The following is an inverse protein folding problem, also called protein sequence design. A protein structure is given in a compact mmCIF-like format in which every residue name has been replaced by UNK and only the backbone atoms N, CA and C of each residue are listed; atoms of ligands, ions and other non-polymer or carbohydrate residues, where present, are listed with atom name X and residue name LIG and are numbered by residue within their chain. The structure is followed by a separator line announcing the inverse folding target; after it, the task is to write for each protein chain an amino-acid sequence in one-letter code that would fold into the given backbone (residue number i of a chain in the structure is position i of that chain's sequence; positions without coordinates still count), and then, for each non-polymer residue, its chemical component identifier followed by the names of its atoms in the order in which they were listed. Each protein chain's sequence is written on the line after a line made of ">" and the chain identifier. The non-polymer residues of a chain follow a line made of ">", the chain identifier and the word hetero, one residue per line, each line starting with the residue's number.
data_IF_400548389140
#
_entry.id   IF_400548389140
#
_cell.length_a   1.000
_cell.length_b   1.000
_cell.length_c   1.000
_cell.angle_alpha   90.00
_cell.angle_beta   90.00
_cell.angle_gamma   90.00
#
_symmetry.space_group_name_H-M   'P 1'
#
loop_
_entity.id
_entity.type
_entity.pdbx_description
1 polymer ?
#
# COMPACT_ATOMS: atom_id res chain seq x y z
N UNK A 1 15.38 -0.58 5.16
CA UNK A 1 15.03 0.93 5.46
C UNK A 1 16.15 1.91 4.70
N UNK A 2 17.65 1.25 4.51
CA UNK A 2 18.14 2.89 3.96
C UNK A 2 17.98 3.47 3.16
N UNK A 3 17.63 3.19 2.04
CA UNK A 3 16.75 3.93 0.70
C UNK A 3 15.72 4.97 1.23
N UNK A 4 14.66 4.58 2.13
CA UNK A 4 14.32 5.60 3.20
C UNK A 4 14.58 6.62 3.65
N UNK A 5 15.62 6.15 4.36
CA UNK A 5 16.25 7.15 5.56
C UNK A 5 17.24 7.83 4.15
N UNK A 6 17.91 7.32 2.85
CA UNK A 6 17.96 8.41 1.80
C UNK A 6 17.64 9.08 1.66
N UNK A 7 16.17 8.98 0.96
CA UNK A 7 15.40 9.59 0.33
C UNK A 7 14.95 11.22 1.74
N UNK A 8 14.51 10.27 2.78
CA UNK A 8 14.16 11.51 3.73
C UNK A 8 15.65 12.57 4.11
N UNK A 9 16.30 12.04 3.80
CA UNK A 9 17.80 12.94 3.92
C UNK A 9 18.31 14.12 2.93
N UNK A 10 17.75 13.42 1.97
CA UNK A 10 18.30 14.20 0.45
C UNK A 10 17.01 14.62 -0.15
N UNK A 11 15.50 14.43 0.63
CA UNK A 11 14.34 15.43 0.30
C UNK A 11 14.08 15.08 -0.82
N UNK A 12 13.78 13.57 -1.09
CA UNK A 12 13.26 13.09 -2.52
C UNK A 12 11.89 12.28 -2.21
N UNK A 13 11.09 12.50 -3.01
CA UNK A 13 10.16 11.77 -3.24
C UNK A 13 10.33 10.10 -3.59
N UNK A 14 9.78 9.32 -2.84
CA UNK A 14 9.80 7.78 -2.98
C UNK A 14 8.91 7.40 -2.56
N UNK A 15 8.25 6.32 -3.52
CA UNK A 15 7.50 5.40 -3.39
C UNK A 15 8.18 4.19 -3.98
N UNK A 16 7.90 2.87 -2.49
CA UNK A 16 7.97 1.64 -2.44
C UNK A 16 6.73 0.87 -2.93
N UNK A 17 7.03 -0.29 -3.48
CA UNK A 17 6.12 -1.22 -3.75
C UNK A 17 6.64 -2.53 -3.20
N UNK A 18 5.93 -3.35 -1.88
CA UNK A 18 6.27 -4.77 -2.28
C UNK A 18 5.99 -5.41 -1.07
N UNK A 19 5.62 -7.01 -0.82
CA UNK A 19 5.07 -7.43 0.17
C UNK A 19 5.27 -7.48 1.34
N UNK A 20 6.60 -7.21 1.41
CA UNK A 20 8.34 -7.41 2.44
C UNK A 20 7.99 -5.70 3.58
N UNK A 21 6.75 -4.91 2.71
CA UNK A 21 6.68 -3.82 3.71
C UNK A 21 5.14 -4.10 4.40
N UNK A 22 5.72 -4.95 5.37
CA UNK A 22 4.42 -5.70 6.62
C UNK A 22 4.55 -4.10 7.72
N UNK A 23 3.15 -4.05 7.78
CA UNK A 23 2.98 -3.18 9.06
C UNK A 23 3.90 -3.82 10.44
N UNK A 24 4.47 -2.40 11.11
CA UNK A 24 5.22 -2.81 12.27
C UNK A 24 6.25 -3.76 12.34
N UNK A 25 6.84 -3.87 10.86
CA UNK A 25 7.72 -4.73 10.63
C UNK A 25 9.30 -3.25 10.36
N UNK A 26 8.56 -1.73 9.83
CA UNK A 26 9.36 -0.87 10.22
C UNK A 26 9.96 0.02 10.94
N UNK A 27 10.82 0.54 11.22
CA UNK A 27 11.07 1.58 12.06
C UNK A 27 9.97 2.17 12.58
N UNK A 28 9.60 2.39 14.15
CA UNK A 28 8.62 3.31 14.46
C UNK A 28 8.94 4.39 14.72
N UNK A 29 9.97 5.47 14.93
CA UNK A 29 10.69 6.03 14.37
C UNK A 29 10.34 7.01 12.75
N UNK A 30 10.94 5.99 11.85
CA UNK A 30 10.40 6.28 10.53
C UNK A 30 9.22 6.10 10.67
N UNK A 31 8.38 5.37 11.05
CA UNK A 31 6.51 5.61 10.40
C UNK A 31 6.25 6.83 11.82
N UNK A 32 6.64 7.35 12.55
CA UNK A 32 6.10 8.58 12.94
C UNK A 32 6.28 10.04 12.40
N UNK A 33 7.51 9.68 11.05
CA UNK A 33 7.67 11.12 10.44
C UNK A 33 6.14 11.24 9.61
N UNK A 34 5.77 12.76 9.45
CA UNK A 34 4.37 12.75 8.90
C UNK A 34 4.40 12.80 7.19
N UNK A 35 5.44 12.86 6.90
CA UNK A 35 5.80 12.31 5.32
C UNK A 35 6.24 10.91 5.04
N UNK A 36 5.92 10.00 5.73
CA UNK A 36 6.44 8.79 5.62
C UNK A 36 4.49 8.43 5.85
N UNK A 37 3.94 7.56 4.64
CA UNK A 37 2.89 7.45 4.80
C UNK A 37 3.00 5.48 4.09
N UNK A 38 2.66 4.84 4.95
CA UNK A 38 2.05 3.66 4.69
C UNK A 38 0.92 3.27 4.13
N UNK A 39 0.13 2.39 3.16
CA UNK A 39 -1.03 1.68 3.00
C UNK A 39 -0.95 0.71 2.57
N UNK A 40 -1.88 0.13 3.18
CA UNK A 40 -2.25 -1.77 2.57
C UNK A 40 -3.17 -1.36 1.96
N UNK A 41 -2.64 -2.03 0.22
CA UNK A 41 -4.06 -2.19 -0.42
C UNK A 41 -4.84 -3.60 -0.85
N UNK A 42 -6.06 -3.38 -0.47
CA UNK A 42 -6.64 -4.82 -0.54
C UNK A 42 -7.79 -4.97 -1.29
N UNK A 43 -7.90 -6.46 -1.65
CA UNK A 43 -8.86 -6.72 -2.99
C UNK A 43 -9.54 -7.49 -2.60
N UNK A 44 -10.69 -7.37 -1.58
CA UNK A 44 -11.38 -7.96 -0.44
C UNK A 44 -11.69 -9.12 -1.61
N UNK A 45 -12.58 -9.04 -3.32
CA UNK A 45 -13.63 -9.79 -3.33
C UNK A 45 -12.40 -11.11 -4.09
N UNK A 46 -12.34 -12.42 -3.56
CA UNK A 46 -11.73 -13.22 -4.68
C UNK A 46 -11.94 -13.44 -5.81
N UNK A 47 -13.29 -12.90 -6.36
CA UNK A 47 -13.51 -13.47 -7.92
C UNK A 47 -12.61 -12.70 -8.75
N UNK A 48 -13.19 -11.38 -8.33
CA UNK A 48 -12.03 -9.99 -8.63
C UNK A 48 -10.91 -10.23 -8.97
N UNK A 49 -10.22 -10.87 -7.41
CA UNK A 49 -8.35 -10.38 -7.39
C UNK A 49 -8.05 -12.11 -8.41
N UNK A 50 -8.81 -13.43 -8.45
CA UNK A 50 -8.50 -14.38 -9.08
C UNK A 50 -8.85 -13.40 -10.72
N UNK A 51 -9.66 -12.92 -11.29
CA UNK A 51 -9.41 -12.92 -12.57
C UNK A 51 -8.66 -11.78 -12.86
N UNK A 52 -8.28 -10.74 -11.65
CA UNK A 52 -6.75 -9.55 -11.93
C UNK A 52 -5.97 -10.39 -11.95
N UNK A 53 -5.61 -11.48 -11.44
CA UNK A 53 -4.28 -12.26 -11.44
C UNK A 53 -3.92 -13.38 -13.01
N UNK A 54 -5.14 -13.81 -13.28
CA UNK A 54 -5.56 -14.55 -14.59
C UNK A 54 -5.06 -13.47 -15.95
N UNK A 55 -5.80 -12.37 -15.62
CA UNK A 55 -5.37 -11.17 -16.77
C UNK A 55 -4.10 -11.17 -17.06
N UNK A 56 -3.22 -10.65 -15.58
CA UNK A 56 -1.54 -10.74 -15.29
C UNK A 56 -0.92 -11.71 -16.37
N UNK A 57 -1.37 -13.24 -16.27
CA UNK A 57 -0.39 -14.16 -16.30
C UNK A 57 -0.81 -14.27 -17.68
N UNK A 58 -2.03 -13.48 -18.84
CA UNK A 58 -1.79 -13.71 -19.94
C UNK A 58 -1.59 -12.86 -20.47
N UNK A 59 -0.74 -11.54 -19.72
CA UNK A 59 -0.10 -10.61 -20.53
C UNK A 59 1.18 -10.65 -21.13
N UNK A 60 1.22 -10.23 -21.92
CA UNK A 60 2.87 -10.56 -22.83
C UNK A 60 4.32 -10.60 -22.17
N UNK A 61 3.96 -10.01 -20.84
CA UNK A 61 4.98 -9.51 -20.28
C UNK A 61 5.51 -10.61 -19.00
N UNK A 62 4.43 -11.73 -18.71
CA UNK A 62 4.87 -12.73 -17.84
C UNK A 62 4.67 -13.70 -18.40
N UNK A 63 5.80 -14.90 -18.99
CA UNK A 63 5.45 -15.97 -19.40
C UNK A 63 5.76 -17.08 -18.64
N UNK A 64 4.52 -17.08 -17.43
CA UNK A 64 4.33 -18.06 -16.32
C UNK A 64 2.98 -18.86 -16.94
N UNK A 65 3.53 -20.27 -17.15
CA UNK A 65 2.24 -20.95 -17.30
C UNK A 65 0.91 -20.47 -16.43
N UNK A 66 -0.17 -19.84 -16.86
CA UNK A 66 -1.11 -20.03 -16.52
C UNK A 66 -1.66 -20.54 -14.83
N UNK A 67 -1.89 -21.86 -15.17
CA UNK A 67 -2.11 -23.05 -14.54
C UNK A 67 -0.99 -23.19 -13.39
N UNK A 68 0.15 -23.30 -13.82
CA UNK A 68 0.91 -23.01 -12.33
C UNK A 68 1.33 -21.57 -11.31
N UNK A 69 0.76 -20.31 -12.17
CA UNK A 69 0.29 -19.40 -11.74
C UNK A 69 -0.90 -19.22 -10.39
N UNK A 70 -1.82 -19.66 -11.31
CA UNK A 70 -3.01 -19.73 -10.35
C UNK A 70 -3.08 -20.82 -9.27
N UNK A 71 -2.08 -21.76 -9.45
CA UNK A 71 -1.96 -22.63 -8.26
C UNK A 71 -1.93 -21.79 -6.81
N UNK A 72 -1.08 -20.53 -7.07
CA UNK A 72 -0.63 -20.36 -5.87
C UNK A 72 -1.80 -19.14 -5.12
N UNK A 73 -2.88 -18.55 -5.53
CA UNK A 73 -3.38 -17.89 -5.38
C UNK A 73 -4.08 -17.81 -4.23
N UNK A 74 -3.96 -19.19 -3.35
CA UNK A 74 -4.07 -19.00 -2.07
C UNK A 74 -3.42 -18.88 -1.49
N UNK A 75 -2.40 -18.27 -1.55
CA UNK A 75 -0.91 -18.48 -0.75
C UNK A 75 -0.67 -16.84 -0.99
N UNK A 76 -1.28 -16.40 -2.37
CA UNK A 76 -1.16 -14.53 -2.38
C UNK A 76 -2.43 -13.94 -1.59
N UNK A 77 -3.77 -14.77 -1.34
CA UNK A 77 -4.32 -14.67 -0.45
C UNK A 77 -3.98 -14.63 1.26
N UNK A 78 -3.47 -15.88 1.51
CA UNK A 78 -2.77 -15.76 2.93
C UNK A 78 -1.92 -15.04 3.48
N UNK A 79 -0.88 -14.19 2.08
CA UNK A 79 -0.07 -13.13 2.13
C UNK A 79 -0.96 -11.58 2.27
N UNK A 80 -2.21 -11.45 1.84
CA UNK A 80 -3.20 -10.13 1.79
C UNK A 80 -4.23 -10.42 3.08
N UNK A 81 -4.41 -11.42 3.07
CA UNK A 81 -4.86 -11.56 4.89
C UNK A 81 -3.98 -11.12 5.84
N UNK A 82 -2.64 -11.99 5.89
CA UNK A 82 -1.52 -11.15 7.12
C UNK A 82 -0.88 -10.05 7.03
N UNK A 83 -1.38 -9.17 6.01
CA UNK A 83 -1.45 -7.81 5.55
C UNK A 83 -2.29 -6.87 6.31
N UNK A 84 -3.14 -7.60 6.00
CA UNK A 84 -4.66 -6.44 6.71
C UNK A 84 -4.80 -6.64 7.80
N UNK A 85 -4.91 -8.13 8.17
CA UNK A 85 -4.47 -8.31 9.71
C UNK A 85 -3.46 -7.24 10.65
N UNK A 86 -2.49 -7.28 10.56
CA UNK A 86 -1.07 -6.82 10.33
C UNK A 86 -1.45 -5.11 10.47
N UNK A 87 -1.95 -4.53 9.32
CA UNK A 87 -2.56 -3.14 9.45
C UNK A 87 -3.43 -2.55 10.49
N UNK A 88 -4.15 -3.55 10.85
CA UNK A 88 -5.34 -3.15 11.89
C UNK A 88 -4.73 -2.83 13.07
N UNK A 89 -3.51 -4.21 13.28
CA UNK A 89 -2.96 -4.49 14.77
C UNK A 89 -1.97 -3.04 15.43
N UNK A 90 -1.64 -2.34 13.81
CA UNK A 90 -0.93 -1.45 13.71
C UNK A 90 -1.32 0.28 13.31
N UNK A 91 -2.54 0.35 13.39
CA UNK A 91 -3.43 1.12 12.86
C UNK A 91 -3.00 2.11 11.66
N UNK A 92 -2.58 1.33 10.45
CA UNK A 92 -2.47 1.94 9.31
C UNK A 92 -3.27 1.71 8.47
N UNK A 93 -3.27 2.71 7.29
CA UNK A 93 -4.26 3.16 6.69
C UNK A 93 -4.36 1.47 5.35
N UNK A 94 -5.79 1.60 5.46
CA UNK A 94 -5.98 0.13 4.13
C UNK A 94 -7.58 0.76 3.50
N UNK A 95 -6.70 0.48 1.96
CA UNK A 95 -7.66 0.75 1.29
C UNK A 95 -8.07 -0.18 0.30
N UNK A 96 -9.28 -0.51 -0.18
CA UNK A 96 -10.24 -1.47 -0.82
C UNK A 96 -10.22 -1.22 -2.09
N UNK A 97 -9.33 -1.97 -2.96
CA UNK A 97 -9.16 -1.58 -4.51
C UNK A 97 -10.63 -2.09 -5.17
N UNK A 98 -11.42 -1.40 -4.91
CA UNK A 98 -12.76 -1.75 -5.45
C UNK A 98 -12.89 -1.15 -6.94
N UNK A 99 -12.67 0.32 -7.05
CA UNK A 99 -11.95 1.01 -8.52
C UNK A 99 -10.89 1.83 -7.92
N UNK A 100 -10.24 1.86 -9.47
CA UNK A 100 -8.92 2.68 -9.55
C UNK A 100 -8.76 4.07 -8.81
N UNK A 101 -10.04 4.28 -9.43
CA UNK A 101 -10.04 6.27 -9.42
C UNK A 101 -10.42 6.46 -7.89
N UNK A 102 -11.71 5.99 -7.40
CA UNK A 102 -11.73 5.85 -5.56
C UNK A 102 -10.28 5.62 -5.05
N UNK A 103 -9.58 4.37 -5.24
CA UNK A 103 -8.22 3.83 -4.40
C UNK A 103 -7.50 4.99 -4.52
N UNK A 104 -6.75 5.70 -5.90
CA UNK A 104 -6.35 7.27 -6.07
C UNK A 104 -7.01 8.00 -4.84
N UNK A 105 -8.08 8.76 -5.20
CA UNK A 105 -8.47 9.82 -4.21
C UNK A 105 -8.44 9.33 -2.71
N UNK A 106 -8.67 7.64 -2.50
CA UNK A 106 -8.66 7.58 -0.95
C UNK A 106 -7.17 7.80 -0.43
N UNK A 107 -6.37 7.93 -1.05
CA UNK A 107 -4.78 7.56 -1.21
C UNK A 107 -4.24 8.96 -0.78
N UNK A 108 -5.03 9.53 -1.91
CA UNK A 108 -4.36 10.93 -2.43
C UNK A 108 -4.63 12.08 -1.43
N UNK A 109 -5.88 12.00 -0.94
CA UNK A 109 -6.55 12.68 0.34
C UNK A 109 -6.17 12.62 1.54
N UNK A 110 -5.39 11.61 1.80
CA UNK A 110 -4.45 11.18 2.94
C UNK A 110 -3.09 11.82 3.39
N UNK A 111 -2.59 11.21 1.87
CA UNK A 111 -0.97 12.07 1.52
C UNK A 111 -1.62 13.47 1.36
N UNK A 112 -2.67 14.21 1.34
CA UNK A 112 -2.85 15.57 1.11
C UNK A 112 -3.09 15.99 2.48
N UNK A 113 -4.07 15.56 2.75
CA UNK A 113 -3.94 15.58 4.46
C UNK A 113 -2.83 15.77 5.48
N UNK A 114 -1.55 14.55 5.28
CA UNK A 114 -0.54 15.19 5.88
C UNK A 114 0.55 15.83 5.73
N UNK A 115 0.24 16.41 4.48
CA UNK A 115 1.31 17.47 3.70
C UNK A 115 0.57 19.11 4.10
N UNK A 116 -0.42 18.83 4.40
CA UNK A 116 -1.13 20.01 4.87
C UNK A 116 -0.81 20.30 6.34
N UNK A 117 -0.67 19.40 6.98
CA UNK A 117 0.10 19.44 8.73
C UNK A 117 1.51 20.04 8.47
N UNK A 118 2.58 19.50 7.75
CA UNK A 118 3.73 19.72 7.54
C UNK A 118 3.83 21.22 7.29
N UNK A 119 3.15 21.47 6.52
CA UNK A 119 3.10 22.84 5.58
C UNK A 119 2.28 24.06 6.81
N UNK A 120 1.62 23.80 7.24
CA UNK A 120 0.68 24.70 8.39
C UNK A 120 0.30 24.88 9.49
N UNK A 121 1.07 23.21 10.31
CA UNK A 121 0.51 23.10 11.33
C UNK A 121 -0.76 22.42 11.73
N UNK A 122 -1.10 22.19 12.87
CA UNK A 122 -2.10 21.73 13.55
C UNK A 122 -3.27 22.92 13.88
N UNK A 123 -3.16 23.94 13.09
CA UNK A 123 -3.92 24.76 13.62
C UNK A 123 -4.47 25.87 12.00
N UNK A 124 -5.48 26.02 11.62
CA UNK A 124 -6.78 26.29 11.81
C UNK A 124 -8.23 25.44 11.03
N UNK A 125 -8.99 25.03 11.56
CA UNK A 125 -9.90 24.36 10.57
C UNK A 125 -10.48 26.03 10.10
N UNK A 126 -10.56 26.12 9.08
CA UNK A 126 -11.05 27.84 8.35
C UNK A 126 -12.78 27.62 8.92
N UNK A 127 -12.97 28.95 9.43
CA UNK A 127 -14.48 28.61 9.43
C UNK A 127 -15.65 28.61 8.37
#
# INVERSE_FOLDING_TARGET
>A
EAVIERALKEGLNLIIEGVHLVPGFLKKEIMALPNVVLVVITSPDESQHRSRMYSRSESVVTKRPVESYMKEFPKIRAIQSYLVDRAREEETMIVENINIEQTVDEIFEEVMRRAHKIVFGDGKEEP
#
